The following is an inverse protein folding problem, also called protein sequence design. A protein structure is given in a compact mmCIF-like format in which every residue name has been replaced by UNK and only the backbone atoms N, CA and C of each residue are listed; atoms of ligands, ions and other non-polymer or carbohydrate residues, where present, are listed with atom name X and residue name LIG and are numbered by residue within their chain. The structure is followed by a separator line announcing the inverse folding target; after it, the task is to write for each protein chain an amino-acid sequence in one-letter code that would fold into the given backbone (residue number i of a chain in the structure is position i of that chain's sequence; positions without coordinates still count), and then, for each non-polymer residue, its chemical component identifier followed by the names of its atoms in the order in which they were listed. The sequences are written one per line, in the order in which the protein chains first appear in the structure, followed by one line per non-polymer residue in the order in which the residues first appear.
data_IF_425508308900
#
_entry.id   IF_425508308900
#
_cell.length_a   1.000
_cell.length_b   1.000
_cell.length_c   1.000
_cell.angle_alpha   90.00
_cell.angle_beta   90.00
_cell.angle_gamma   90.00
#
_symmetry.space_group_name_H-M   'P 1'
#
loop_
_entity.id
_entity.type
_entity.pdbx_description
1 polymer ?
#
# COMPACT_ATOMS: atom_id res chain seq x y z
N UNK A 1 15.34 14.04 0.12
CA UNK A 1 14.62 14.00 -0.80
C UNK A 1 13.72 12.59 -0.84
N UNK A 2 12.82 12.27 -1.51
CA UNK A 2 12.64 10.62 -1.67
C UNK A 2 13.18 9.56 -2.55
N UNK A 3 13.33 8.89 -2.15
CA UNK A 3 14.07 8.08 -3.46
C UNK A 3 13.06 7.03 -4.23
N UNK A 4 13.82 7.56 -5.43
CA UNK A 4 12.69 6.45 -6.78
C UNK A 4 12.96 5.19 -6.33
N UNK A 5 13.57 4.08 -5.85
CA UNK A 5 13.67 3.20 -5.90
C UNK A 5 12.62 2.56 -4.93
N UNK A 6 11.48 3.40 -4.56
CA UNK A 6 10.84 2.59 -3.07
C UNK A 6 9.68 1.22 -3.68
N UNK A 7 9.75 1.20 -4.95
CA UNK A 7 8.57 0.28 -5.32
C UNK A 7 9.10 -1.09 -5.20
N UNK A 8 11.17 -1.05 -5.08
CA UNK A 8 11.70 -2.52 -4.51
C UNK A 8 10.99 -3.37 -3.58
N UNK A 9 10.66 -2.30 -2.60
CA UNK A 9 10.35 -2.90 -1.18
C UNK A 9 8.38 -3.00 -1.07
N UNK A 10 7.85 -2.71 -1.80
CA UNK A 10 6.11 -3.28 -2.35
C UNK A 10 5.44 -2.04 -2.94
N UNK A 11 4.44 -1.71 -3.09
CA UNK A 11 3.14 -1.14 -3.69
C UNK A 11 3.44 0.04 -3.00
N UNK A 12 3.83 0.90 -3.97
CA UNK A 12 4.07 2.48 -3.45
C UNK A 12 2.76 2.96 -4.06
N UNK A 13 2.12 3.21 -2.86
CA UNK A 13 0.39 3.85 -2.79
C UNK A 13 0.47 5.79 -3.15
N UNK A 14 1.54 6.41 -2.38
CA UNK A 14 1.70 7.56 -2.52
C UNK A 14 2.95 8.05 -2.19
N UNK A 15 3.19 9.60 -2.65
CA UNK A 15 4.36 10.09 -2.38
C UNK A 15 4.11 11.38 -2.17
N UNK A 16 4.09 11.75 -0.34
CA UNK A 16 3.10 13.57 -0.92
C UNK A 16 4.54 14.07 0.11
N UNK A 17 4.78 15.30 0.05
CA UNK A 17 5.62 15.94 0.45
C UNK A 17 6.74 15.44 1.52
N UNK A 18 7.08 14.48 0.94
CA UNK A 18 8.39 13.94 1.53
C UNK A 18 8.13 13.00 2.44
N UNK A 19 6.91 12.35 2.57
CA UNK A 19 6.34 11.12 2.83
C UNK A 19 6.23 10.20 1.83
N UNK A 20 6.36 8.90 2.15
CA UNK A 20 6.06 7.93 1.22
C UNK A 20 5.46 7.00 1.87
N UNK A 21 4.02 6.14 1.14
CA UNK A 21 3.51 4.76 1.67
C UNK A 21 3.62 4.25 0.74
N UNK A 22 4.27 2.79 1.52
CA UNK A 22 4.29 1.58 0.77
C UNK A 22 4.22 0.55 1.48
N UNK A 23 2.93 0.11 0.65
CA UNK A 23 2.36 -1.51 0.97
C UNK A 23 3.14 -2.45 1.06
N UNK A 24 3.53 -3.35 2.49
CA UNK A 24 4.20 -4.59 2.18
C UNK A 24 3.45 -5.62 2.21
N UNK A 25 3.62 -6.87 2.26
CA UNK A 25 3.72 -8.07 3.14
C UNK A 25 4.13 -7.96 4.56
N UNK A 26 3.00 -8.15 5.15
CA UNK A 26 3.15 -8.69 6.72
C UNK A 26 4.46 -9.32 7.13
N UNK A 27 4.31 -10.18 6.79
CA UNK A 27 5.86 -11.02 7.00
C UNK A 27 7.02 -10.67 7.21
N UNK A 28 6.95 -10.08 5.67
CA UNK A 28 8.62 -9.10 5.54
C UNK A 28 8.45 -7.83 5.91
N UNK A 29 7.56 -7.39 6.73
CA UNK A 29 7.76 -5.90 7.45
C UNK A 29 8.99 -5.38 8.06
N UNK A 30 9.24 -6.56 9.04
CA UNK A 30 10.46 -6.31 9.83
C UNK A 30 11.95 -6.59 8.90
N UNK A 31 11.98 -7.18 7.99
CA UNK A 31 12.70 -6.88 6.97
C UNK A 31 12.84 -5.98 6.56
N UNK A 32 11.89 -5.34 5.75
CA UNK A 32 11.72 -3.79 4.82
C UNK A 32 12.75 -3.16 5.84
N UNK A 33 11.79 -2.97 6.92
CA UNK A 33 11.92 -2.39 7.73
C UNK A 33 14.03 -1.91 7.94
N UNK A 34 14.74 -3.47 7.98
CA UNK A 34 15.77 -3.02 8.79
C UNK A 34 16.72 -2.60 7.60
N UNK A 35 16.14 -2.72 5.93
CA UNK A 35 16.85 -2.10 5.36
C UNK A 35 16.50 -1.31 4.52
N UNK A 36 15.19 -0.24 4.78
CA UNK A 36 15.22 0.61 4.99
C UNK A 36 16.07 2.16 5.89
N UNK A 37 16.06 1.36 7.18
CA UNK A 37 16.84 2.18 8.25
C UNK A 37 18.10 2.16 7.53
N UNK A 38 18.91 1.02 6.94
CA UNK A 38 20.28 0.66 6.58
C UNK A 38 20.52 1.33 5.52
N UNK A 39 19.56 1.92 4.40
CA UNK A 39 20.03 2.08 3.18
C UNK A 39 19.63 4.36 3.42
N UNK A 40 18.64 4.25 3.81
CA UNK A 40 18.13 5.38 4.03
C UNK A 40 18.48 6.29 4.90
N UNK A 41 18.39 7.53 4.92
CA UNK A 41 18.26 8.44 6.72
C UNK A 41 16.73 9.08 6.39
N UNK A 42 16.53 7.94 7.41
CA UNK A 42 14.77 8.29 7.77
C UNK A 42 14.79 8.57 9.42
N UNK A 43 14.06 10.04 8.88
CA UNK A 43 13.42 10.71 10.56
C UNK A 43 12.22 10.18 11.18
N UNK A 44 10.98 9.52 10.41
CA UNK A 44 10.45 9.38 11.55
C UNK A 44 9.68 7.72 10.38
N UNK A 45 8.93 6.73 11.08
CA UNK A 45 8.59 5.63 10.50
C UNK A 45 7.40 5.23 11.34
N UNK A 46 6.03 5.00 10.76
CA UNK A 46 5.22 4.35 11.52
C UNK A 46 4.83 3.24 10.59
N UNK A 47 4.56 2.00 11.17
CA UNK A 47 3.88 0.82 10.22
C UNK A 47 2.47 0.77 10.97
N UNK A 48 1.67 0.70 9.89
CA UNK A 48 0.15 0.31 9.96
C UNK A 48 0.12 -1.04 9.75
N UNK A 49 -1.16 -1.78 10.41
CA UNK A 49 -1.96 -2.46 9.44
C UNK A 49 -3.10 -2.18 8.55
N UNK A 50 -3.84 -2.40 7.88
CA UNK A 50 -4.97 -1.78 6.73
C UNK A 50 -5.88 -2.11 7.94
N UNK A 51 -6.74 -1.21 7.86
CA UNK A 51 -7.94 -1.11 8.49
C UNK A 51 -8.88 -2.34 7.87
N UNK A 52 -9.62 -3.11 8.61
CA UNK A 52 -10.21 -3.97 8.71
C UNK A 52 -11.29 -3.66 7.66
N UNK A 53 -11.99 -2.26 7.27
CA UNK A 53 -13.09 -2.59 6.35
C UNK A 53 -12.46 -2.30 4.99
N UNK A 54 -10.84 -1.87 4.89
CA UNK A 54 -10.46 -1.77 3.64
C UNK A 54 -10.48 -3.22 2.96
N UNK A 55 -10.06 -3.85 3.81
CA UNK A 55 -10.01 -5.69 3.02
C UNK A 55 -11.59 -6.18 3.11
N UNK A 56 -12.27 -5.69 3.73
CA UNK A 56 -14.21 -6.41 3.58
C UNK A 56 -14.29 -5.46 2.71
N UNK A 57 -13.91 -4.44 1.57
CA UNK A 57 -14.16 -3.75 0.76
C UNK A 57 -13.75 -4.47 -0.84
N UNK A 58 -12.49 -4.99 -0.37
CA UNK A 58 -11.64 -5.88 -1.89
C UNK A 58 -12.24 -6.91 -1.96
N UNK A 59 -12.86 -7.89 -0.64
CA UNK A 59 -13.84 -9.36 -0.91
C UNK A 59 -14.73 -8.38 -1.56
N UNK A 60 -15.69 -7.73 -0.95
CA UNK A 60 -17.17 -7.29 -1.10
C UNK A 60 -17.10 -7.19 -2.55
N UNK A 61 -16.03 -6.07 -3.57
CA UNK A 61 -15.67 -5.57 -4.81
C UNK A 61 -15.59 -6.44 -5.72
N UNK A 62 -14.87 -7.54 -5.32
CA UNK A 62 -14.57 -9.41 -5.89
C UNK A 62 -15.61 -9.98 -6.27
N UNK A 63 -16.78 -9.71 -5.56
CA UNK A 63 -18.19 -10.48 -5.98
C UNK A 63 -19.10 -9.50 -6.49
N UNK A 64 -19.31 -8.13 -6.85
CA UNK A 64 -20.00 -7.97 -7.61
C UNK A 64 -19.91 -8.09 -9.28
N UNK A 65 -20.45 -8.79 -9.44
CA UNK A 65 -20.84 -9.04 -10.67
C UNK A 65 -21.24 -7.84 -11.54
N UNK A 66 -20.44 -8.03 -13.05
CA UNK A 66 -21.68 -6.30 -13.55
C UNK A 66 -22.92 -7.26 -14.14
N UNK A 67 -23.80 -5.99 -13.10
CA UNK A 67 -25.19 -6.10 -13.56
C UNK A 67 -25.12 -5.41 -14.90
N UNK A 68 -25.80 -6.13 -15.87
CA UNK A 68 -25.53 -5.52 -17.64
C UNK A 68 -27.13 -4.18 -17.22
N UNK A 69 -26.23 -3.05 -17.62
CA UNK A 69 -27.15 -2.21 -17.53
C UNK A 69 -27.75 -2.06 -18.83
N UNK A 70 -28.90 -3.16 -18.98
CA UNK A 70 -29.77 -3.10 -20.44
C UNK A 70 -30.76 -1.51 -20.00
N UNK A 71 -30.18 -0.76 -21.26
CA UNK A 71 -30.46 0.45 -21.49
C UNK A 71 -32.04 0.27 -22.30
N UNK A 72 -33.12 0.93 -21.95
CA UNK A 72 -34.23 1.25 -21.96
C UNK A 72 -34.18 1.70 -23.50
N UNK A 73 -34.45 1.08 -23.75
CA UNK A 73 -35.02 1.70 -25.87
C UNK A 73 -36.64 1.75 -25.89
#
# INVERSE_FOLDING_TARGET
EIPEDLERFGELLSVDLGVAKVKVEREQVSQILATLLDRYDIHDITVHDRPLEDVFAELFDSHRKPETEEAVV
#
